data_IF_489804609027
#
_entry.id   IF_489804609027
#
_cell.length_a   1.000
_cell.length_b   1.000
_cell.length_c   1.000
_cell.angle_alpha   90.00
_cell.angle_beta   90.00
_cell.angle_gamma   90.00
#
_symmetry.space_group_name_H-M   'P 1'
#
loop_
_entity.id
_entity.type
_entity.pdbx_description
1 polymer ?
#
# COMPACT_ATOMS: atom_id res chain seq x y z
N UNK A 1 1.69 23.97 -8.52
CA UNK A 1 1.73 22.82 -7.30
C UNK A 1 0.98 21.50 -7.95
N UNK A 2 1.70 20.66 -8.45
CA UNK A 2 1.52 19.31 -8.98
C UNK A 2 1.30 18.22 -7.49
N UNK A 3 0.21 17.45 -7.71
CA UNK A 3 -0.03 16.78 -6.70
C UNK A 3 -0.32 14.99 -7.18
N UNK A 4 0.19 14.57 -6.74
CA UNK A 4 -0.01 12.92 -7.24
C UNK A 4 -1.05 12.12 -6.40
N UNK A 5 -1.59 11.25 -6.43
CA UNK A 5 -2.43 10.22 -5.76
C UNK A 5 -2.11 8.71 -6.01
N UNK A 6 -1.50 8.05 -4.83
CA UNK A 6 -1.12 6.54 -4.91
C UNK A 6 -2.32 5.94 -3.79
N UNK A 7 -2.91 5.00 -4.54
CA UNK A 7 -3.82 4.06 -4.53
C UNK A 7 -3.34 2.60 -3.91
N UNK A 8 -3.91 2.30 -2.14
CA UNK A 8 -3.26 0.82 -2.14
C UNK A 8 -3.58 0.14 -0.71
N UNK A 9 -3.36 -1.12 -0.54
CA UNK A 9 -3.73 -1.45 0.78
C UNK A 9 -2.57 -1.83 1.62
N UNK A 10 -1.31 -1.68 1.21
CA UNK A 10 0.32 -1.46 1.62
C UNK A 10 0.51 -2.60 2.79
N UNK A 11 -0.24 -3.89 2.68
CA UNK A 11 0.45 -4.88 3.63
C UNK A 11 1.23 -6.14 3.59
N UNK A 12 2.53 -5.92 3.70
CA UNK A 12 3.01 -5.00 4.03
C UNK A 12 3.15 -3.73 3.43
N UNK A 13 3.88 -2.34 3.47
CA UNK A 13 4.30 -1.27 2.99
C UNK A 13 5.99 -2.32 2.76
N UNK A 14 6.13 -1.84 1.55
CA UNK A 14 7.51 -2.26 1.34
C UNK A 14 8.78 -1.69 0.10
N UNK A 15 9.63 -1.69 -0.01
CA UNK A 15 10.46 -0.89 -1.14
C UNK A 15 10.10 -0.85 -2.15
N UNK A 16 9.06 -1.64 -3.23
CA UNK A 16 8.43 -1.32 -4.11
C UNK A 16 7.25 -0.01 -4.19
N UNK A 17 6.96 -0.09 -3.08
CA UNK A 17 5.70 1.03 -2.44
C UNK A 17 6.46 2.12 -2.59
N UNK A 18 7.64 2.37 -1.78
CA UNK A 18 8.79 3.15 -1.39
C UNK A 18 9.12 4.17 -2.58
N UNK A 19 9.51 3.09 -3.54
CA UNK A 19 10.03 3.96 -4.76
C UNK A 19 8.88 4.17 -5.34
N UNK A 20 7.74 3.60 -5.84
CA UNK A 20 6.50 4.48 -6.38
C UNK A 20 6.17 5.85 -5.75
N UNK A 21 6.47 5.83 -4.62
CA UNK A 21 6.25 7.34 -3.58
C UNK A 21 7.19 8.16 -3.67
N UNK A 22 8.29 8.01 -4.21
CA UNK A 22 9.34 8.39 -4.45
C UNK A 22 9.57 9.18 -6.36
N UNK A 23 9.04 8.27 -6.84
CA UNK A 23 8.65 8.67 -8.29
C UNK A 23 7.41 9.66 -7.99
N UNK A 24 6.56 9.61 -7.39
CA UNK A 24 5.43 10.71 -7.56
C UNK A 24 6.25 11.76 -7.12
N UNK A 25 6.92 12.18 -6.35
CA UNK A 25 7.86 13.29 -5.46
C UNK A 25 8.87 13.51 -6.39
N UNK A 26 9.21 12.85 -7.62
CA UNK A 26 10.34 13.88 -8.59
C UNK A 26 9.33 14.60 -9.36
N UNK A 27 8.26 13.98 -9.99
CA UNK A 27 7.33 15.27 -10.85
C UNK A 27 6.29 15.96 -9.63
N UNK A 28 6.05 16.10 -8.91
CA UNK A 28 4.93 16.36 -8.27
C UNK A 28 5.38 16.98 -6.60
N UNK A 29 4.58 17.86 -6.03
CA UNK A 29 5.02 18.55 -4.90
C UNK A 29 5.19 18.16 -3.59
N UNK A 30 3.36 16.50 -3.96
CA UNK A 30 3.55 16.35 -2.76
C UNK A 30 2.56 15.17 -2.90
N UNK A 31 2.34 14.02 -2.45
CA UNK A 31 2.35 12.63 -2.39
C UNK A 31 0.97 12.76 -1.43
N UNK A 32 -0.17 12.08 -2.06
CA UNK A 32 -1.31 11.82 -1.27
C UNK A 32 -1.41 10.33 -1.62
N UNK A 33 -1.10 9.79 0.14
CA UNK A 33 -1.45 8.03 -0.13
C UNK A 33 -2.94 7.50 -0.09
N UNK A 34 -3.92 7.45 -0.25
CA UNK A 34 -4.90 6.57 -0.19
C UNK A 34 -4.91 4.97 0.20
N UNK A 35 -5.04 4.73 1.51
CA UNK A 35 -4.75 3.67 2.21
C UNK A 35 -5.78 2.94 2.70
N UNK A 36 -6.63 1.59 1.96
CA UNK A 36 -7.62 1.14 2.13
C UNK A 36 -7.38 0.17 3.14
N UNK A 37 -8.28 0.72 3.87
CA UNK A 37 -8.96 -0.56 5.08
C UNK A 37 -9.39 -1.26 4.82
N UNK A 38 -8.94 -2.46 5.85
CA UNK A 38 -9.13 -3.89 5.31
C UNK A 38 -9.35 -4.87 6.79
N UNK A 39 -10.09 -6.00 6.67
CA UNK A 39 -10.79 -7.05 7.67
C UNK A 39 -8.87 -7.55 7.79
N UNK A 40 -9.06 -7.94 9.23
CA UNK A 40 -7.60 -8.53 9.50
C UNK A 40 -7.57 -10.22 8.93
N UNK A 41 -6.70 -10.51 8.04
CA UNK A 41 -6.66 -11.60 7.51
C UNK A 41 -4.96 -12.00 7.08
N UNK A 42 -5.04 -13.11 6.42
CA UNK A 42 -3.58 -13.65 6.16
C UNK A 42 -3.44 -12.50 4.79
N UNK A 43 -3.83 -12.21 3.54
CA UNK A 43 -3.95 -11.43 3.05
C UNK A 43 -3.41 -9.67 3.28
N UNK A 44 -4.30 -9.78 4.48
CA UNK A 44 -4.04 -8.36 5.13
C UNK A 44 -3.60 -8.49 6.63
N UNK A 45 -2.55 -8.82 7.02
CA UNK A 45 -1.72 -8.83 8.28
C UNK A 45 -1.80 -7.41 9.55
N UNK A 46 -1.77 -6.61 9.06
CA UNK A 46 -1.18 -5.28 9.69
C UNK A 46 -2.85 -4.46 9.42
N UNK A 47 -3.01 -3.94 10.81
CA UNK A 47 -3.90 -3.05 10.95
C UNK A 47 -3.42 -1.54 9.80
N UNK A 48 -4.34 -0.46 9.62
CA UNK A 48 -4.22 0.81 9.05
C UNK A 48 -3.08 1.36 9.93
N UNK A 49 -3.22 1.48 11.26
CA UNK A 49 -2.06 2.14 11.97
C UNK A 49 -0.53 1.94 11.58
N UNK A 50 -0.60 0.41 12.01
CA UNK A 50 0.41 -0.20 11.50
C UNK A 50 0.99 0.07 10.26
N UNK A 51 0.49 -0.07 8.87
CA UNK A 51 0.99 0.30 7.38
C UNK A 51 1.21 1.66 7.41
N UNK A 52 0.50 2.71 7.80
CA UNK A 52 0.85 3.92 8.09
C UNK A 52 2.28 4.32 9.04
N UNK A 53 2.40 4.09 10.21
CA UNK A 53 3.76 4.00 10.69
C UNK A 53 4.59 3.41 9.82
N UNK A 54 4.63 2.41 8.81
CA UNK A 54 6.07 1.77 8.03
C UNK A 54 6.29 2.58 6.94
N UNK A 55 4.54 3.04 6.26
CA UNK A 55 4.96 4.52 5.18
C UNK A 55 5.54 5.67 5.92
N UNK A 56 5.43 6.19 7.39
CA UNK A 56 5.50 7.42 8.07
C UNK A 56 7.65 6.92 8.69
N UNK A 57 8.10 6.19 8.86
CA UNK A 57 9.07 5.68 8.97
C UNK A 57 10.03 5.79 7.18
N UNK A 58 9.19 5.35 6.27
CA UNK A 58 9.94 6.01 4.89
C UNK A 58 9.89 7.09 4.16
N UNK A 59 9.19 8.20 5.26
CA UNK A 59 8.68 9.62 4.81
C UNK A 59 7.93 10.34 6.33
N UNK A 60 8.89 10.74 6.91
CA UNK A 60 8.51 11.76 7.80
C UNK A 60 8.42 12.84 7.89
N UNK A 61 8.20 13.74 6.50
CA UNK A 61 7.37 14.75 6.36
C UNK A 61 6.21 14.46 5.84
N UNK A 62 5.12 15.08 6.72
CA UNK A 62 3.59 14.86 6.31
C UNK A 62 3.31 16.14 5.14
N UNK A 63 4.21 17.06 5.12
CA UNK A 63 4.07 18.08 4.14
C UNK A 63 4.01 17.57 2.41
N UNK A 64 5.15 17.06 2.41
CA UNK A 64 5.42 16.06 1.39
C UNK A 64 4.82 15.16 0.95
N UNK A 65 3.91 13.93 2.33
CA UNK A 65 3.29 12.90 1.95
C UNK A 65 2.20 12.91 2.50
N UNK A 66 0.78 12.84 2.38
CA UNK A 66 -0.34 13.09 3.29
C UNK A 66 -1.11 11.56 3.00
N UNK A 67 -1.38 11.14 3.62
CA UNK A 67 -1.79 9.44 4.27
C UNK A 67 -2.99 9.65 4.60
N UNK A 68 -4.21 8.67 3.96
CA UNK A 68 -5.49 9.02 3.82
C UNK A 68 -6.14 7.99 4.48
N UNK A 69 -6.76 7.39 5.34
CA UNK A 69 -7.85 6.01 5.13
C UNK A 69 -8.61 6.07 4.32
N UNK A 70 -9.25 5.17 3.46
CA UNK A 70 -10.26 4.64 2.70
C UNK A 70 -10.76 3.70 3.90
N UNK A 71 -12.29 4.63 4.72
CA UNK A 71 -13.08 3.39 5.76
C UNK A 71 -14.23 2.75 5.30
N UNK A 72 -13.75 1.44 4.48
CA UNK A 72 -15.13 1.08 4.30
C UNK A 72 -14.57 -0.75 4.02
N UNK A 73 -14.56 -1.25 5.70
CA UNK A 73 -13.99 -2.48 5.50
C UNK A 73 -14.64 -3.83 4.98
N UNK A 74 -15.55 -3.54 5.36
CA UNK A 74 -16.82 -4.80 4.27
C UNK A 74 -16.71 -5.07 2.97
N UNK A 75 -16.46 -3.78 2.70
CA UNK A 75 -16.95 -3.60 0.81
C UNK A 75 -16.07 -4.29 -0.15
N UNK A 76 -16.37 -4.10 -1.02
CA UNK A 76 -15.75 -4.80 -2.48
C UNK A 76 -15.13 -3.94 -3.18
N UNK A 77 -13.92 -2.95 -2.48
CA UNK A 77 -13.18 -1.36 -3.52
C UNK A 77 -13.00 -1.96 -4.57
N UNK A 78 -13.91 -1.44 -5.27
CA UNK A 78 -12.70 -0.80 -6.89
C UNK A 78 -12.08 0.18 -7.02
N UNK A 79 -10.84 0.63 -7.74
CA UNK A 79 -10.22 1.88 -8.08
C UNK A 79 -10.94 1.97 -9.58
N UNK A 80 -11.71 2.68 -9.88
CA UNK A 80 -12.22 3.38 -10.99
C UNK A 80 -11.23 4.62 -12.04
N UNK A 81 -10.70 4.73 -12.85
CA UNK A 81 -9.68 5.82 -13.37
C UNK A 81 -10.54 6.43 -14.45
N UNK A 82 -10.77 7.68 -14.72
CA UNK A 82 -11.74 7.84 -15.76
C UNK A 82 -11.06 8.39 -17.05
N UNK A 83 -11.38 8.52 -18.41
CA UNK A 83 -11.00 8.90 -19.32
C UNK A 83 -10.08 10.41 -19.05
N UNK A 84 -9.11 10.64 -19.29
CA UNK A 84 -8.61 12.30 -19.73
C UNK A 84 -8.49 13.21 -18.04
N UNK A 85 -8.53 12.21 -17.25
CA UNK A 85 -8.45 13.30 -15.79
C UNK A 85 -6.50 13.02 -15.53
N UNK A 86 -6.01 12.56 -16.31
CA UNK A 86 -4.65 13.08 -16.09
C UNK A 86 -3.99 12.21 -15.00
N UNK A 87 -3.99 10.92 -15.38
CA UNK A 87 -3.14 9.76 -14.87
C UNK A 87 -1.77 9.71 -15.59
N UNK A 88 -0.80 9.11 -14.55
CA UNK A 88 0.33 8.50 -15.35
C UNK A 88 0.64 7.37 -14.49
N UNK A 89 1.09 6.53 -15.64
CA UNK A 89 1.51 5.05 -14.82
C UNK A 89 3.09 5.12 -14.54
N UNK A 90 3.39 4.60 -12.98
CA UNK A 90 4.44 4.21 -12.55
C UNK A 90 5.48 3.18 -13.29
N UNK A 91 6.03 3.46 -13.99
CA UNK A 91 7.23 2.33 -13.83
C UNK A 91 8.34 2.05 -13.72
N UNK A 92 8.83 1.08 -13.05
CA UNK A 92 10.26 0.97 -12.21
C UNK A 92 11.28 -0.04 -12.93
N UNK A 93 11.98 -0.03 -12.35
CA UNK A 93 12.73 -1.51 -12.80
C UNK A 93 12.38 -2.73 -12.07
N UNK A 94 12.82 -3.71 -12.98
CA UNK A 94 12.93 -5.12 -12.61
C UNK A 94 12.93 -5.65 -11.90
N UNK A 95 13.93 -4.98 -11.14
CA UNK A 95 14.41 -5.68 -9.57
C UNK A 95 12.91 -5.15 -8.94
N UNK A 96 12.83 -3.66 -9.05
CA UNK A 96 12.11 -3.41 -7.59
C UNK A 96 10.78 -3.56 -7.78
N UNK A 97 10.11 -4.18 -9.50
CA UNK A 97 8.89 -4.30 -9.52
C UNK A 97 8.87 -6.38 -9.07
N UNK A 98 9.35 -6.48 -8.59
CA UNK A 98 9.89 -7.66 -8.38
C UNK A 98 9.22 -8.24 -6.98
N UNK A 99 9.36 -7.25 -6.36
CA UNK A 99 9.05 -6.72 -4.88
C UNK A 99 7.54 -7.33 -4.36
N UNK A 100 7.41 -8.23 -3.88
CA UNK A 100 5.70 -8.93 -4.10
C UNK A 100 5.35 -8.67 -2.18
N UNK A 101 4.53 -7.91 -2.02
CA UNK A 101 4.13 -8.13 -0.50
C UNK A 101 3.46 -9.43 -0.52
N UNK A 102 2.48 -10.33 -1.34
CA UNK A 102 2.72 -11.53 -1.26
C UNK A 102 3.65 -12.51 -0.69
N UNK A 103 4.86 -12.47 -1.26
CA UNK A 103 6.09 -13.58 -0.81
C UNK A 103 6.75 -12.47 0.32
N UNK A 104 6.48 -11.41 0.73
CA UNK A 104 7.15 -10.65 2.00
C UNK A 104 5.81 -11.64 2.79
N UNK A 105 4.59 -11.50 2.80
CA UNK A 105 3.62 -12.44 3.66
C UNK A 105 4.39 -13.76 4.32
N UNK A 106 4.15 -14.42 2.84
CA UNK A 106 4.75 -15.57 2.88
C UNK A 106 6.04 -16.02 4.31
N UNK A 107 7.06 -15.24 3.94
CA UNK A 107 8.03 -15.33 4.42
C UNK A 107 7.75 -14.81 6.15
N UNK A 108 6.88 -13.61 6.25
CA UNK A 108 7.07 -13.52 7.23
C UNK A 108 5.85 -14.49 7.98
N UNK A 109 5.09 -15.07 7.79
CA UNK A 109 3.90 -16.40 8.16
C UNK A 109 4.92 -17.89 8.49
N UNK A 110 6.46 -17.72 7.13
CA UNK A 110 6.91 -18.96 7.45
C UNK A 110 7.81 -18.77 8.64
N UNK A 111 7.93 -17.28 8.78
CA UNK A 111 9.31 -17.20 10.47
C UNK A 111 8.54 -17.23 11.24
N UNK A 112 7.02 -16.93 11.79
CA UNK A 112 6.57 -16.88 12.58
C UNK A 112 5.95 -18.89 13.11
N UNK A 113 6.19 -19.66 12.58
CA UNK A 113 6.11 -20.81 12.06
C UNK A 113 4.59 -21.20 11.93
N UNK A 114 3.74 -20.29 10.97
CA UNK A 114 2.57 -20.22 10.75
C UNK A 114 2.66 -20.64 9.46
N UNK A 115 1.17 -21.19 8.56
CA UNK A 115 0.99 -21.21 7.30
C UNK A 115 0.38 -19.87 6.54
N UNK A 116 0.49 -19.63 5.48
CA UNK A 116 0.21 -18.63 4.78
C UNK A 116 -1.24 -18.95 3.60
N UNK A 117 -2.46 -19.10 3.94
CA UNK A 117 -3.54 -18.85 3.69
C UNK A 117 -4.14 -17.94 2.59
N UNK A 118 -4.05 -18.37 1.63
CA UNK A 118 -4.51 -17.28 0.48
C UNK A 118 -5.83 -17.00 -0.07
N UNK A 119 -6.92 -17.68 0.41
CA UNK A 119 -8.07 -17.22 0.96
C UNK A 119 -8.63 -17.31 2.06
N UNK A 120 -8.11 -16.63 3.45
CA UNK A 120 -8.63 -16.50 4.83
C UNK A 120 -10.04 -16.29 4.51
N UNK A 121 -10.44 -16.84 5.32
CA UNK A 121 -12.05 -16.64 5.99
C UNK A 121 -11.11 -15.47 7.16
N UNK A 122 -12.17 -14.38 7.31
CA UNK A 122 -11.91 -13.94 8.73
C UNK A 122 -11.29 -14.13 9.85
N UNK A 123 -10.11 -13.81 10.26
CA UNK A 123 -9.23 -14.36 11.67
C UNK A 123 -10.79 -14.57 12.64
N UNK A 124 -10.78 -16.04 12.88
CA UNK A 124 -12.09 -15.26 14.23
C UNK A 124 -11.56 -14.34 15.07
N UNK A 125 -12.70 -14.02 15.28
CA UNK A 125 -12.57 -13.01 16.64
C UNK A 125 -12.36 -12.86 17.80
#
# INVERSE_FOLDING_TARGET
>A
MKTGIFVGRFQPFHDGHKRCIEKILEDCDKCIVLSRDTDRSDKNPFEFEKCKAMIRVAFPDESKVQIMRVDDPDSKLSVYIGRDVGYELIQLDDKTEKISATDLRKELYANAGKEYKENPHPLEQ
#
